data_IF_440375112827
#
_entry.id   IF_440375112827
#
_cell.length_a   1.000
_cell.length_b   1.000
_cell.length_c   1.000
_cell.angle_alpha   90.00
_cell.angle_beta   90.00
_cell.angle_gamma   90.00
#
_symmetry.space_group_name_H-M   'P 1'
#
loop_
_entity.id
_entity.type
_entity.pdbx_description
1 polymer ?
#
# COMPACT_ATOMS: atom_id res chain seq x y z
N UNK A 1 7.08 6.94 5.96
CA UNK A 1 7.76 8.57 5.27
C UNK A 1 9.20 7.93 4.67
N UNK A 2 9.71 8.54 3.56
CA UNK A 2 11.33 8.34 3.59
C UNK A 2 12.60 9.84 3.30
N UNK A 3 13.64 9.38 3.18
CA UNK A 3 14.00 10.85 2.74
C UNK A 3 13.67 11.18 1.72
N UNK A 4 13.93 13.26 1.17
CA UNK A 4 13.93 13.41 0.26
C UNK A 4 12.35 13.58 -0.26
N UNK A 5 11.80 13.23 0.48
CA UNK A 5 9.94 13.58 -0.25
C UNK A 5 9.96 12.22 -1.28
N UNK A 6 10.54 10.80 -0.96
CA UNK A 6 10.36 9.64 -1.22
C UNK A 6 9.82 8.43 -0.61
N UNK A 7 9.08 7.80 -0.82
CA UNK A 7 7.90 7.15 -0.12
C UNK A 7 8.98 5.96 0.04
N UNK A 8 9.14 5.13 0.73
CA UNK A 8 9.34 3.68 1.41
C UNK A 8 8.89 2.51 1.63
N UNK A 9 9.05 0.87 1.49
CA UNK A 9 8.17 0.02 2.37
C UNK A 9 9.12 -0.61 2.92
N UNK A 10 9.07 -0.87 4.34
CA UNK A 10 9.51 -1.31 5.07
C UNK A 10 8.66 -2.27 6.33
N UNK A 11 9.04 -2.58 7.02
CA UNK A 11 8.55 -3.27 8.37
C UNK A 11 8.72 -2.42 9.52
N UNK A 12 7.47 -1.75 10.15
CA UNK A 12 7.73 -0.59 11.12
C UNK A 12 8.36 -1.57 12.31
N UNK A 13 9.58 -0.62 13.21
CA UNK A 13 9.78 -1.20 14.35
C UNK A 13 10.49 -2.54 14.54
N UNK A 14 11.02 -3.16 13.11
CA UNK A 14 11.95 -4.18 12.97
C UNK A 14 13.32 -3.83 12.45
N UNK A 15 14.07 -4.72 12.22
CA UNK A 15 15.19 -4.77 11.90
C UNK A 15 15.61 -5.00 10.02
N UNK A 16 14.30 -4.86 9.85
CA UNK A 16 14.23 -5.01 8.26
C UNK A 16 14.84 -3.61 7.38
N UNK A 17 15.10 -4.38 6.20
CA UNK A 17 16.05 -2.64 5.41
C UNK A 17 14.68 -2.50 4.34
N UNK A 18 14.82 -1.43 4.46
CA UNK A 18 13.88 -0.28 3.84
C UNK A 18 14.42 -0.47 2.22
N UNK A 19 13.23 -0.53 1.53
CA UNK A 19 13.19 -0.53 0.09
C UNK A 19 12.36 0.65 -0.89
N UNK A 20 12.87 1.32 -2.00
CA UNK A 20 12.20 2.18 -2.16
C UNK A 20 11.17 1.69 -3.21
N UNK A 21 9.86 2.75 -2.28
CA UNK A 21 8.23 1.95 -3.22
C UNK A 21 8.58 2.61 -4.59
N UNK A 22 9.17 3.28 -4.77
CA UNK A 22 9.17 3.43 -6.88
C UNK A 22 9.55 1.80 -7.24
N UNK A 23 10.65 1.75 -6.69
CA UNK A 23 11.62 -0.02 -7.45
C UNK A 23 10.21 -1.25 -7.08
N UNK A 24 9.61 -1.08 -5.92
CA UNK A 24 8.73 -1.95 -5.72
C UNK A 24 7.18 -2.06 -6.82
N UNK A 25 6.93 -0.88 -6.92
CA UNK A 25 6.15 -0.52 -8.37
C UNK A 25 6.35 -0.92 -9.55
N UNK A 26 7.89 -0.47 -9.97
CA UNK A 26 8.26 -0.94 -10.83
C UNK A 26 8.55 -2.60 -10.94
N UNK A 27 8.96 -3.09 -10.15
CA UNK A 27 9.04 -5.26 -10.33
C UNK A 27 7.91 -4.96 -10.45
N UNK A 28 6.81 -5.31 -9.77
CA UNK A 28 4.71 -4.95 -9.54
C UNK A 28 5.01 -5.53 -11.12
N UNK A 29 4.90 -4.51 -11.89
CA UNK A 29 4.72 -3.64 -12.77
C UNK A 29 5.15 -4.81 -14.12
N UNK A 30 6.28 -4.83 -13.74
CA UNK A 30 7.34 -6.12 -14.33
C UNK A 30 6.69 -7.38 -14.61
N UNK A 31 6.59 -7.97 -13.69
CA UNK A 31 6.03 -9.27 -13.34
C UNK A 31 4.33 -9.77 -13.15
N UNK A 32 3.88 -8.71 -12.79
CA UNK A 32 2.59 -8.73 -12.46
C UNK A 32 1.35 -9.60 -13.42
N UNK A 33 1.82 -9.63 -15.11
CA UNK A 33 1.37 -10.71 -16.14
C UNK A 33 2.29 -11.23 -17.16
N UNK A 34 3.51 -10.84 -16.76
CA UNK A 34 4.52 -11.75 -17.28
C UNK A 34 4.53 -13.37 -17.06
N UNK A 35 4.32 -14.10 -18.37
CA UNK A 35 3.99 -15.75 -18.91
C UNK A 35 5.56 -15.96 -17.56
N UNK A 36 4.85 -17.46 -17.16
CA UNK A 36 3.92 -18.02 -16.95
C UNK A 36 2.67 -17.32 -16.22
N UNK A 37 2.95 -16.23 -15.68
CA UNK A 37 1.69 -15.21 -14.50
C UNK A 37 0.39 -15.32 -15.19
N UNK A 38 -0.46 -15.33 -14.28
CA UNK A 38 -2.05 -15.12 -14.62
C UNK A 38 -2.08 -13.97 -15.38
N UNK A 39 -3.23 -13.88 -16.37
CA UNK A 39 -3.58 -12.64 -17.06
C UNK A 39 -4.58 -11.84 -16.04
N UNK A 40 -5.04 -12.18 -14.91
CA UNK A 40 -6.06 -11.93 -14.25
C UNK A 40 -6.05 -11.12 -13.23
N UNK A 41 -6.80 -10.09 -12.92
CA UNK A 41 -6.13 -9.43 -11.93
C UNK A 41 -5.46 -8.79 -10.64
N UNK A 42 -4.21 -7.86 -10.15
CA UNK A 42 -3.69 -7.81 -9.37
C UNK A 42 -3.65 -7.21 -8.44
N UNK A 43 -4.60 -8.00 -7.31
CA UNK A 43 -4.89 -6.69 -5.90
C UNK A 43 -3.45 -6.20 -4.69
N UNK A 44 -3.24 -4.61 -5.03
CA UNK A 44 -2.31 -4.19 -4.14
C UNK A 44 -2.94 -3.76 -3.17
N UNK A 45 -2.43 -4.25 -1.78
CA UNK A 45 -2.88 -4.03 -0.38
C UNK A 45 -2.00 -2.82 0.19
N UNK A 46 -1.96 -1.82 0.45
CA UNK A 46 -1.31 -0.52 0.44
C UNK A 46 -1.83 -0.18 2.21
N UNK A 47 -1.18 -0.50 3.04
CA UNK A 47 -0.74 -0.02 4.50
C UNK A 47 0.00 1.02 4.43
N UNK A 48 -0.56 2.05 4.98
CA UNK A 48 0.18 3.48 4.35
C UNK A 48 0.14 4.10 5.54
N UNK A 49 1.09 4.54 6.36
CA UNK A 49 1.94 5.40 7.21
C UNK A 49 2.36 6.21 6.60
N UNK A 50 2.71 6.78 4.82
CA UNK A 50 3.01 8.10 4.65
C UNK A 50 2.23 9.41 5.19
N UNK A 51 2.77 10.65 5.06
CA UNK A 51 2.62 11.72 5.01
C UNK A 51 2.02 12.25 3.77
N UNK A 52 0.56 13.15 3.78
CA UNK A 52 0.23 13.73 2.92
C UNK A 52 0.57 14.00 1.40
N UNK A 53 1.99 14.82 1.54
CA UNK A 53 2.69 15.02 0.68
C UNK A 53 3.72 13.93 0.06
N UNK A 54 3.92 12.88 0.57
CA UNK A 54 4.77 11.79 0.08
C UNK A 54 3.41 10.54 -0.61
N UNK A 55 2.21 10.85 0.34
CA UNK A 55 1.23 10.03 -0.33
C UNK A 55 0.93 10.50 -1.98
N UNK A 56 1.13 11.51 -2.01
CA UNK A 56 0.58 12.51 -3.23
C UNK A 56 2.03 11.92 -4.09
N UNK A 57 3.13 11.88 -3.68
CA UNK A 57 3.90 10.67 -4.42
C UNK A 57 4.39 9.37 -5.05
N UNK A 58 3.22 8.98 -3.86
CA UNK A 58 2.83 7.47 -4.02
C UNK A 58 2.07 7.30 -5.46
N UNK A 59 0.83 8.29 -5.09
CA UNK A 59 -0.21 8.27 -6.38
C UNK A 59 0.54 8.54 -7.50
N UNK A 60 1.55 9.46 -7.94
CA UNK A 60 2.25 9.86 -9.26
C UNK A 60 2.83 8.70 -9.69
N UNK A 61 3.37 7.94 -8.92
CA UNK A 61 4.32 6.82 -8.99
C UNK A 61 3.58 5.65 -9.70
N UNK A 62 2.63 5.27 -8.67
CA UNK A 62 1.56 4.41 -9.44
C UNK A 62 1.28 4.60 -10.77
N UNK A 63 0.57 6.29 -10.78
CA UNK A 63 -0.19 6.45 -11.91
C UNK A 63 0.83 6.08 -13.24
N UNK A 64 1.65 6.90 -13.34
CA UNK A 64 3.06 6.88 -13.84
C UNK A 64 3.41 5.61 -14.33
N UNK A 65 3.52 4.31 -13.71
CA UNK A 65 4.36 3.18 -13.67
C UNK A 65 3.04 1.75 -14.36
N UNK A 66 2.00 2.24 -13.78
CA UNK A 66 1.39 1.20 -13.85
C UNK A 66 0.43 1.43 -14.98
N UNK A 67 0.14 2.78 -15.03
CA UNK A 67 -0.91 3.64 -16.31
C UNK A 67 -2.21 3.69 -15.40
N UNK A 68 -3.17 5.16 -15.37
CA UNK A 68 -3.86 5.27 -15.05
C UNK A 68 -5.22 4.32 -15.74
N UNK A 69 -5.26 4.18 -16.69
CA UNK A 69 -6.21 3.40 -17.23
C UNK A 69 -6.09 2.16 -16.74
N UNK A 70 -4.99 1.44 -16.22
CA UNK A 70 -4.66 0.36 -15.43
C UNK A 70 -5.34 0.10 -14.06
N UNK A 71 -5.16 0.99 -13.53
CA UNK A 71 -5.75 1.42 -11.77
C UNK A 71 -7.50 1.51 -11.93
N UNK A 72 -7.81 0.47 -11.40
CA UNK A 72 -9.47 0.23 -11.05
C UNK A 72 -9.80 1.17 -9.96
N UNK A 73 -10.36 2.34 -10.35
CA UNK A 73 -10.98 2.82 -9.16
C UNK A 73 -12.52 2.68 -9.06
N UNK A 74 -12.30 2.71 -7.94
CA UNK A 74 -13.92 2.00 -7.10
C UNK A 74 -14.99 2.77 -7.10
N UNK A 75 -16.18 2.58 -7.78
CA UNK A 75 -17.25 4.15 -8.30
C UNK A 75 -18.78 3.53 -7.15
N UNK A 76 -18.21 2.45 -5.97
CA UNK A 76 -19.55 2.21 -5.01
C UNK A 76 -20.37 1.89 -5.73
N UNK A 77 -20.33 0.89 -6.88
CA UNK A 77 -21.40 -0.23 -7.26
C UNK A 77 -21.58 -1.53 -6.25
N UNK A 78 -22.82 -1.68 -6.86
CA UNK A 78 -23.04 -2.69 -5.49
C UNK A 78 -22.90 -4.30 -5.63
N UNK A 79 -21.82 -4.40 -6.77
CA UNK A 79 -21.57 -5.22 -7.26
C UNK A 79 -20.32 -5.45 -7.97
N UNK A 80 -19.60 -6.35 -7.81
CA UNK A 80 -18.04 -6.57 -8.06
C UNK A 80 -17.75 -6.97 -9.61
N UNK A 81 -17.12 -6.70 -10.18
CA UNK A 81 -16.75 -6.82 -11.54
C UNK A 81 -16.02 -7.98 -11.47
N UNK A 82 -16.42 -8.94 -12.60
CA UNK A 82 -15.88 -9.96 -12.96
C UNK A 82 -14.58 -9.94 -12.98
N UNK A 83 -13.28 -11.22 -12.45
CA UNK A 83 -12.27 -11.31 -12.95
C UNK A 83 -11.80 -11.00 -13.91
N UNK A 84 -12.99 -11.65 -14.71
CA UNK A 84 -12.89 -11.47 -16.79
C UNK A 84 -12.26 -10.54 -17.15
N UNK A 85 -13.22 -9.52 -16.66
CA UNK A 85 -13.63 -7.86 -16.62
C UNK A 85 -12.57 -7.40 -16.44
N UNK A 86 -11.31 -7.86 -15.25
CA UNK A 86 -10.52 -6.52 -14.95
C UNK A 86 -8.89 -7.45 -15.58
N UNK A 87 -8.86 -8.40 -16.45
CA UNK A 87 -7.48 -8.42 -17.02
C UNK A 87 -6.69 -7.56 -17.02
N UNK A 88 -5.23 -7.83 -16.76
CA UNK A 88 -4.41 -6.60 -17.00
C UNK A 88 -4.83 -5.30 -15.93
N UNK A 89 -5.26 -5.42 -14.91
CA UNK A 89 -5.82 -4.40 -13.99
C UNK A 89 -5.02 -4.81 -12.76
N UNK A 90 -4.80 -3.18 -12.27
CA UNK A 90 -4.49 -3.49 -10.46
C UNK A 90 -5.57 -2.67 -9.86
N UNK A 91 -5.89 -3.83 -8.70
CA UNK A 91 -7.22 -3.32 -8.29
C UNK A 91 -6.03 -2.55 -6.73
N UNK A 92 -6.35 -0.95 -6.13
CA UNK A 92 -5.96 -0.86 -5.38
C UNK A 92 -6.87 -1.28 -3.74
N UNK A 93 -6.32 -1.89 -2.94
CA UNK A 93 -6.82 -1.61 -1.67
C UNK A 93 -6.27 -1.33 -0.55
N UNK A 94 -7.20 -0.54 0.27
CA UNK A 94 -6.36 0.52 1.28
C UNK A 94 -7.77 1.20 2.22
N UNK A 95 -7.07 2.40 3.03
CA UNK A 95 -7.95 3.12 3.54
C UNK A 95 -7.94 4.33 2.52
N UNK A 96 -9.72 4.28 2.07
CA UNK A 96 -10.05 5.49 1.66
C UNK A 96 -10.38 6.21 2.43
N UNK A 97 -9.87 7.75 2.46
CA UNK A 97 -10.69 8.90 3.36
C UNK A 97 -12.08 9.13 2.55
N UNK A 98 -13.24 9.08 3.23
CA UNK A 98 -14.54 9.93 2.94
C UNK A 98 -14.54 11.30 2.88
N UNK A 99 -15.07 11.63 1.42
CA UNK A 99 -15.30 12.70 0.66
C UNK A 99 -15.47 13.92 1.80
N UNK A 100 -15.25 14.97 2.11
CA UNK A 100 -15.98 16.04 3.19
C UNK A 100 -17.39 16.25 2.51
N UNK A 101 -18.28 15.20 1.55
CA UNK A 101 -19.15 15.27 1.34
C UNK A 101 -20.00 14.75 2.16
N UNK A 102 -19.60 13.82 3.19
CA UNK A 102 -20.41 12.92 4.24
C UNK A 102 -20.43 13.54 5.34
N UNK A 103 -21.22 14.27 6.00
CA UNK A 103 -21.54 14.25 7.18
C UNK A 103 -21.90 13.40 8.05
N UNK A 104 -21.31 13.22 9.08
CA UNK A 104 -21.89 12.88 10.39
C UNK A 104 -20.75 11.04 10.71
N UNK A 105 -20.19 10.96 11.05
CA UNK A 105 -19.96 10.56 12.33
C UNK A 105 -18.41 9.98 12.90
N UNK A 106 -17.64 10.60 13.76
CA UNK A 106 -16.47 9.85 14.33
C UNK A 106 -15.95 8.82 14.49
N UNK A 107 -14.95 8.31 14.23
CA UNK A 107 -14.38 7.20 14.64
C UNK A 107 -12.77 7.42 15.09
N UNK A 108 -12.44 7.84 16.55
CA UNK A 108 -11.32 7.95 16.33
C UNK A 108 -10.07 6.78 16.04
N UNK A 109 -8.88 7.16 15.68
CA UNK A 109 -7.89 6.69 14.94
C UNK A 109 -7.55 6.15 16.16
N UNK A 110 -7.46 5.07 16.61
CA UNK A 110 -6.41 4.13 17.54
C UNK A 110 -5.32 3.93 16.43
N UNK A 111 -4.13 4.36 17.26
CA UNK A 111 -2.91 4.42 16.71
C UNK A 111 -2.22 3.21 17.83
N UNK A 112 -2.45 2.15 16.48
CA UNK A 112 -1.76 0.49 17.28
C UNK A 112 -0.58 1.04 17.93
N UNK A 113 -0.20 1.24 18.86
CA UNK A 113 0.65 1.44 19.97
C UNK A 113 1.22 -0.40 20.33
N UNK A 114 1.86 -1.34 19.49
CA UNK A 114 2.52 -2.19 19.52
C UNK A 114 3.77 -2.12 20.84
N UNK A 115 3.40 -2.26 21.55
CA UNK A 115 4.28 -2.41 23.20
C UNK A 115 4.93 -4.00 23.16
N UNK A 116 5.83 -4.25 22.51
CA UNK A 116 6.89 -5.25 22.20
C UNK A 116 7.96 -4.75 23.40
N UNK A 117 7.02 -5.00 25.13
CA UNK A 117 8.45 -5.21 26.10
C UNK A 117 9.18 -6.54 25.53
N UNK A 118 10.29 -6.25 25.36
CA UNK A 118 11.47 -7.77 25.51
C UNK A 118 11.79 -7.01 26.78
N UNK A 119 11.77 -8.07 27.89
CA UNK A 119 13.02 -8.42 28.97
C UNK A 119 13.97 -8.81 28.98
N UNK A 120 14.81 -7.84 29.23
CA UNK A 120 16.35 -8.08 29.30
C UNK A 120 16.86 -9.54 29.85
N UNK A 121 16.66 -10.67 30.12
CA UNK A 121 17.14 -11.40 30.84
C UNK A 121 18.80 -11.31 30.72
N UNK A 122 19.69 -10.79 31.99
CA UNK A 122 20.97 -10.92 31.93
C UNK A 122 21.39 -11.97 32.84
N UNK A 123 21.98 -12.46 31.58
CA UNK A 123 22.54 -14.23 32.10
C UNK A 123 24.21 -13.68 32.50
N UNK A 124 24.33 -12.95 33.64
CA UNK A 124 25.65 -13.02 35.17
C UNK A 124 26.36 -14.54 34.21
N UNK A 125 27.59 -14.73 34.17
CA UNK A 125 28.32 -15.61 33.31
C UNK A 125 29.70 -15.20 34.14
N UNK A 126 30.53 -15.57 35.26
CA UNK A 126 31.23 -15.99 35.83
C UNK A 126 32.93 -15.73 35.42
#
# INVERSE_FOLDING_TARGET
DGSNNEPIVTHGNTATTDISFKDCIEEIRKYAFKPPASEYPVILSLENHCSGPQQEVMATVMNEILGEDNIVKWDGLTELPSPHSLRHKFVLKGKILKSKTDEDEDEEDEEDEDEDEEEEEVMDSK
#
